data_IF_243787102815
#
_entry.id   IF_243787102815
#
_cell.length_a   1.000
_cell.length_b   1.000
_cell.length_c   1.000
_cell.angle_alpha   90.00
_cell.angle_beta   90.00
_cell.angle_gamma   90.00
#
_symmetry.space_group_name_H-M   'P 1'
#
loop_
_entity.id
_entity.type
_entity.pdbx_description
1 polymer ?
#
# COMPACT_ATOMS: atom_id res chain seq x y z
N UNK A 1 -9.62 11.69 18.71
CA UNK A 1 -10.26 10.75 17.72
C UNK A 1 -9.27 10.34 16.13
N UNK A 2 -9.32 9.28 15.58
CA UNK A 2 -8.51 8.99 14.91
C UNK A 2 -8.76 9.44 13.27
N UNK A 3 -10.43 9.54 13.50
CA UNK A 3 -11.25 10.44 12.24
C UNK A 3 -12.09 11.28 12.78
N UNK A 4 -12.12 12.51 11.95
CA UNK A 4 -13.05 13.72 12.32
C UNK A 4 -13.85 13.95 10.74
N UNK A 5 -15.40 13.76 11.86
CA UNK A 5 -16.50 14.00 9.78
C UNK A 5 -16.67 15.57 10.80
N UNK A 6 -16.38 16.24 9.41
CA UNK A 6 -16.71 17.24 9.22
C UNK A 6 -18.09 17.94 9.32
N UNK A 7 -18.43 19.26 10.05
CA UNK A 7 -19.89 20.14 9.92
C UNK A 7 -20.64 20.55 8.29
N UNK A 8 -21.68 19.91 8.36
CA UNK A 8 -22.31 19.92 7.07
C UNK A 8 -22.59 21.36 6.71
N UNK A 9 -21.36 22.15 6.29
CA UNK A 9 -22.06 23.71 5.82
C UNK A 9 -22.11 23.88 4.47
N UNK A 10 -21.48 22.89 3.61
CA UNK A 10 -21.18 22.79 2.39
C UNK A 10 -21.55 21.43 1.91
N UNK A 11 -22.88 21.15 0.60
CA UNK A 11 -22.94 19.95 -0.13
C UNK A 11 -21.56 18.82 0.37
N UNK A 12 -20.47 19.47 -0.61
CA UNK A 12 -19.46 18.84 -0.44
C UNK A 12 -18.66 18.35 1.43
N UNK A 13 -19.16 18.70 2.01
CA UNK A 13 -18.55 18.35 3.36
C UNK A 13 -19.83 17.55 4.46
N UNK A 14 -20.67 17.98 3.91
CA UNK A 14 -21.89 16.60 4.29
C UNK A 14 -21.41 15.75 5.03
N UNK A 15 -20.99 14.14 3.56
CA UNK A 15 -20.54 13.32 4.02
C UNK A 15 -18.71 13.04 4.16
N UNK A 16 -18.06 14.43 4.35
CA UNK A 16 -16.76 13.69 4.50
C UNK A 16 -16.34 13.72 5.84
N UNK A 17 -15.47 12.84 5.97
CA UNK A 17 -14.68 12.25 6.70
C UNK A 17 -12.59 12.47 6.48
N UNK A 18 -12.63 12.98 7.41
CA UNK A 18 -10.73 13.37 6.80
C UNK A 18 -10.25 12.22 8.44
N UNK A 19 -8.95 12.11 8.25
CA UNK A 19 -7.89 11.62 9.32
C UNK A 19 -7.57 12.85 10.43
N UNK A 20 -7.56 12.30 11.44
CA UNK A 20 -7.45 13.89 12.30
C UNK A 20 -5.62 14.37 12.09
N UNK A 21 -5.01 13.64 11.79
CA UNK A 21 -3.49 13.83 12.08
C UNK A 21 -2.86 14.27 12.98
N UNK A 22 -3.09 13.67 13.93
CA UNK A 22 -2.44 13.82 15.27
C UNK A 22 -1.61 12.85 15.60
N UNK A 23 -1.13 12.27 14.98
CA UNK A 23 0.58 11.45 15.35
C UNK A 23 1.31 12.14 14.41
N UNK A 24 1.32 13.30 13.75
CA UNK A 24 1.84 14.03 12.53
C UNK A 24 2.98 15.24 13.30
N UNK A 25 4.29 14.98 13.52
CA UNK A 25 4.92 15.46 13.96
C UNK A 25 5.77 16.57 13.32
N UNK A 26 6.18 16.65 11.68
CA UNK A 26 6.33 17.64 11.15
C UNK A 26 5.67 18.03 10.00
N UNK A 27 5.21 18.97 9.26
CA UNK A 27 4.58 19.58 7.99
C UNK A 27 5.65 19.44 6.79
N UNK A 28 6.91 19.37 6.83
CA UNK A 28 7.66 19.48 5.72
C UNK A 28 8.56 18.45 5.52
N UNK A 29 8.73 17.84 4.71
CA UNK A 29 9.84 16.58 4.17
C UNK A 29 11.60 16.98 4.13
N UNK A 30 12.11 16.09 4.65
CA UNK A 30 13.78 16.30 4.73
C UNK A 30 13.47 16.61 2.67
N UNK A 31 14.12 17.44 2.68
CA UNK A 31 14.72 17.64 1.51
C UNK A 31 15.71 16.82 0.61
N UNK A 32 16.28 16.71 1.01
CA UNK A 32 17.51 15.53 0.09
C UNK A 32 16.76 13.92 -0.15
N UNK A 33 15.92 13.62 1.00
CA UNK A 33 15.30 12.47 0.22
C UNK A 33 13.67 12.51 -0.61
N UNK A 34 13.83 13.56 -1.28
CA UNK A 34 12.66 13.90 -1.85
C UNK A 34 13.14 14.13 -3.79
N UNK A 35 11.95 13.77 -4.22
CA UNK A 35 12.34 13.65 -5.99
C UNK A 35 10.89 14.01 -6.04
N UNK A 36 11.14 14.88 -7.28
CA UNK A 36 9.86 15.49 -7.88
C UNK A 36 9.07 13.89 -8.99
N UNK A 37 8.17 13.96 -9.44
CA UNK A 37 7.14 12.80 -9.68
C UNK A 37 6.45 13.67 -10.94
N UNK A 38 6.75 13.09 -11.96
CA UNK A 38 6.52 13.01 -13.55
C UNK A 38 5.22 12.27 -13.77
N UNK A 39 3.68 13.13 -14.24
CA UNK A 39 2.83 12.67 -14.24
C UNK A 39 2.49 11.89 -15.44
N UNK A 40 2.35 10.58 -15.91
CA UNK A 40 1.93 10.03 -17.30
C UNK A 40 0.76 10.29 -17.77
N UNK A 41 -0.33 10.61 -17.11
CA UNK A 41 -1.68 10.60 -17.54
C UNK A 41 -2.04 9.64 -18.15
N UNK A 42 -2.11 8.13 -17.44
CA UNK A 42 -2.04 6.43 -17.73
C UNK A 42 -1.58 6.46 -19.42
N UNK A 43 -0.23 7.15 -19.22
CA UNK A 43 0.43 6.55 -21.00
C UNK A 43 1.62 5.90 -20.40
N UNK A 44 1.82 4.69 -21.32
CA UNK A 44 3.20 3.98 -21.25
C UNK A 44 4.54 4.90 -21.91
N UNK A 45 5.81 4.36 -21.76
CA UNK A 45 7.05 4.80 -22.33
C UNK A 45 6.66 5.27 -24.00
N UNK A 46 5.81 4.68 -24.52
CA UNK A 46 5.58 5.14 -26.30
C UNK A 46 4.71 5.90 -26.17
N UNK A 47 3.83 6.52 -25.02
CA UNK A 47 3.02 7.41 -25.17
C UNK A 47 1.84 7.16 -25.69
N UNK A 48 1.42 5.40 -25.52
CA UNK A 48 0.18 4.42 -25.82
C UNK A 48 -0.77 4.73 -24.10
N UNK A 49 -1.85 5.26 -24.18
CA UNK A 49 -2.95 5.00 -23.61
C UNK A 49 -3.24 3.87 -23.10
N UNK A 50 -2.64 3.25 -21.91
CA UNK A 50 -2.48 1.85 -21.25
C UNK A 50 -3.50 1.84 -20.08
N UNK A 51 -3.79 2.67 -19.48
CA UNK A 51 -4.62 3.19 -18.06
C UNK A 51 -5.49 4.64 -18.12
N UNK A 52 -6.87 3.70 -18.48
CA UNK A 52 -7.48 4.65 -18.87
C UNK A 52 -8.38 5.76 -17.13
N UNK A 53 -8.94 6.94 -17.71
CA UNK A 53 -9.33 7.92 -16.27
C UNK A 53 -8.14 8.07 -15.77
N UNK A 54 -7.21 8.76 -16.03
CA UNK A 54 -6.11 9.02 -15.25
C UNK A 54 -5.43 9.81 -15.83
N UNK A 55 -5.14 11.35 -14.67
CA UNK A 55 -4.27 12.68 -15.22
C UNK A 55 -5.20 13.22 -14.52
N UNK A 56 -4.48 14.65 -14.57
CA UNK A 56 -4.78 16.07 -13.22
C UNK A 56 -4.07 15.68 -12.02
N UNK A 57 -4.62 16.35 -11.47
CA UNK A 57 -4.77 15.95 -9.84
C UNK A 57 -3.59 17.07 -9.31
N UNK A 58 -3.07 16.93 -8.11
CA UNK A 58 -2.29 18.01 -7.49
C UNK A 58 -0.95 17.22 -7.37
N UNK A 59 -0.14 18.21 -7.75
CA UNK A 59 1.34 18.26 -7.89
C UNK A 59 1.73 17.60 -6.98
N UNK A 60 2.56 16.66 -6.80
CA UNK A 60 3.33 15.60 -6.11
C UNK A 60 5.02 15.78 -5.59
N UNK A 61 5.67 15.18 -4.42
CA UNK A 61 6.54 14.69 -4.54
C UNK A 61 6.74 13.50 -3.80
N UNK A 62 7.85 12.95 -4.23
CA UNK A 62 7.88 11.48 -3.65
C UNK A 62 9.18 11.23 -3.01
N UNK A 63 8.62 10.34 -1.70
CA UNK A 63 9.46 10.61 -0.44
C UNK A 63 10.33 9.04 -0.62
N UNK A 64 11.72 9.30 -0.97
CA UNK A 64 12.68 8.03 -0.93
C UNK A 64 12.38 7.46 0.71
N UNK A 65 12.31 5.83 0.39
CA UNK A 65 11.56 5.26 1.14
C UNK A 65 12.97 3.87 1.41
N UNK A 66 13.31 3.67 2.46
CA UNK A 66 14.26 2.68 2.72
C UNK A 66 13.27 1.65 2.61
N UNK A 67 12.62 0.54 1.35
CA UNK A 67 12.32 -0.91 1.64
C UNK A 67 13.26 -1.89 1.91
N UNK A 68 14.67 -1.70 1.64
CA UNK A 68 15.41 -2.86 1.86
C UNK A 68 16.14 -2.72 3.13
N UNK A 69 16.11 -1.84 3.95
CA UNK A 69 16.60 -1.94 5.26
C UNK A 69 17.98 -2.09 5.55
N UNK A 70 19.01 -2.56 4.82
CA UNK A 70 19.68 -2.99 4.50
C UNK A 70 21.27 -2.29 5.48
N UNK A 71 20.56 -1.53 6.38
CA UNK A 71 21.91 -0.85 6.90
C UNK A 71 21.75 -2.07 8.57
N UNK A 72 22.40 -2.75 8.69
CA UNK A 72 22.13 -3.84 9.85
C UNK A 72 23.67 -3.34 10.95
N UNK A 73 22.88 -4.01 11.96
CA UNK A 73 23.87 -3.84 13.07
C UNK A 73 23.91 -2.29 12.95
N UNK A 74 23.21 -1.43 12.53
CA UNK A 74 23.27 0.61 13.05
C UNK A 74 21.82 1.08 13.49
N UNK A 75 21.72 1.57 14.85
CA UNK A 75 21.35 2.27 16.10
C UNK A 75 20.76 3.29 14.58
N UNK A 76 19.70 3.44 14.76
CA UNK A 76 18.36 4.72 13.95
C UNK A 76 17.24 5.03 15.33
N UNK A 77 17.43 6.67 15.25
CA UNK A 77 16.45 6.90 16.28
C UNK A 77 15.44 7.61 15.32
N UNK A 78 14.10 7.78 15.71
CA UNK A 78 13.68 8.22 14.93
C UNK A 78 12.68 9.79 15.40
N UNK A 79 13.53 10.33 14.30
CA UNK A 79 13.16 11.95 14.82
C UNK A 79 11.78 12.99 14.45
N UNK A 80 11.31 12.27 13.23
CA UNK A 80 9.33 12.28 12.96
C UNK A 80 8.87 11.55 12.46
N UNK A 81 7.55 11.55 12.50
CA UNK A 81 6.31 10.90 11.67
C UNK A 81 5.47 11.76 10.56
N UNK A 82 5.80 11.60 9.83
CA UNK A 82 5.19 12.52 8.11
C UNK A 82 4.35 12.09 7.97
N UNK A 83 3.40 12.45 6.67
CA UNK A 83 2.42 12.51 6.16
C UNK A 83 3.20 12.31 4.94
N UNK A 84 2.82 11.39 3.46
CA UNK A 84 3.52 11.38 2.99
C UNK A 84 2.10 11.07 1.91
N UNK A 85 1.60 11.89 0.53
CA UNK A 85 0.62 11.92 -0.54
C UNK A 85 0.76 11.05 -1.25
N UNK A 86 1.48 10.03 -1.52
CA UNK A 86 1.66 8.41 -2.35
C UNK A 86 1.17 7.60 -1.77
N UNK A 87 0.88 7.30 -0.57
CA UNK A 87 0.78 6.54 0.24
C UNK A 87 -0.33 6.26 1.56
N UNK A 88 -1.14 5.71 1.79
CA UNK A 88 -1.90 5.38 3.29
C UNK A 88 -1.41 5.57 4.15
N UNK A 89 -0.53 4.78 4.60
CA UNK A 89 0.42 4.54 5.53
C UNK A 89 1.41 6.14 6.02
N UNK A 90 1.63 6.32 7.23
CA UNK A 90 2.95 7.14 7.61
C UNK A 90 4.10 6.84 7.75
N UNK A 91 5.11 7.84 7.17
CA UNK A 91 6.12 7.57 6.91
C UNK A 91 7.07 7.95 8.81
N UNK A 92 8.00 7.29 8.74
CA UNK A 92 8.58 8.48 10.30
C UNK A 92 10.55 8.64 9.55
N UNK A 93 11.19 9.30 9.73
CA UNK A 93 12.62 9.62 9.39
C UNK A 93 13.16 8.92 10.28
N UNK A 94 14.04 8.33 10.20
CA UNK A 94 15.16 7.81 10.77
C UNK A 94 16.86 8.88 10.68
N UNK A 95 17.00 9.00 12.04
CA UNK A 95 18.72 9.70 12.10
C UNK A 95 19.41 8.33 11.97
N UNK A 96 20.61 7.91 11.87
CA UNK A 96 21.61 6.99 12.05
C UNK A 96 22.64 7.62 13.33
N UNK A 97 23.88 6.45 13.78
CA UNK A 97 24.69 7.02 14.16
C UNK A 97 25.50 7.39 13.87
N UNK A 98 25.76 7.06 12.38
CA UNK A 98 26.97 7.81 10.98
C UNK A 98 26.22 8.82 10.26
N UNK A 99 24.56 9.46 10.80
CA UNK A 99 24.69 10.90 10.39
C UNK A 99 23.79 10.86 9.20
N UNK A 100 23.60 8.67 8.48
CA UNK A 100 22.73 9.14 7.06
C UNK A 100 21.40 9.17 8.02
N UNK A 101 20.48 9.90 6.75
CA UNK A 101 18.93 9.73 7.03
C UNK A 101 18.21 8.82 6.01
N UNK A 102 16.99 8.19 6.57
CA UNK A 102 16.05 7.56 5.99
C UNK A 102 14.77 7.30 6.36
N UNK A 103 14.06 7.00 5.28
CA UNK A 103 12.56 7.43 5.61
C UNK A 103 12.05 5.57 5.65
N UNK A 104 11.43 5.47 6.82
CA UNK A 104 10.38 3.90 6.26
C UNK A 104 9.14 4.19 6.92
N UNK A 105 8.26 3.22 6.52
CA UNK A 105 6.86 3.49 6.95
C UNK A 105 6.77 3.01 8.10
N UNK A 106 6.06 3.90 9.03
CA UNK A 106 5.93 3.75 10.47
C UNK A 106 5.12 3.05 10.65
N UNK A 107 5.44 2.13 12.08
CA UNK A 107 4.47 0.93 12.31
C UNK A 107 3.77 1.33 13.08
N UNK A 108 2.40 0.95 13.58
CA UNK A 108 1.80 1.41 14.77
C UNK A 108 2.09 1.33 16.20
N UNK A 109 1.97 2.20 16.56
CA UNK A 109 2.43 2.57 17.96
C UNK A 109 4.04 3.24 18.16
N UNK A 110 4.67 3.68 16.90
CA UNK A 110 6.00 4.65 17.13
C UNK A 110 5.91 5.47 17.76
N UNK A 111 7.06 6.09 18.33
CA UNK A 111 7.87 6.82 19.19
C UNK A 111 8.53 7.77 18.64
N UNK A 112 8.21 9.32 18.36
CA UNK A 112 9.28 10.18 17.92
C UNK A 112 10.85 9.79 19.58
N UNK A 113 11.86 9.73 18.76
CA UNK A 113 12.55 9.33 19.91
C UNK A 113 13.11 7.90 20.27
N UNK A 114 12.49 6.86 19.57
CA UNK A 114 12.69 5.27 19.60
C UNK A 114 13.60 5.29 18.47
N UNK A 115 14.38 4.09 19.15
CA UNK A 115 15.79 3.60 18.74
C UNK A 115 15.30 2.61 17.94
N UNK A 116 15.54 2.34 16.80
CA UNK A 116 15.40 1.43 15.58
C UNK A 116 16.47 0.38 15.05
N UNK A 117 16.62 -0.21 15.19
CA UNK A 117 17.51 -1.10 14.16
C UNK A 117 17.18 -2.73 13.16
N UNK A 118 18.30 -3.20 12.32
CA UNK A 118 17.58 -3.90 11.34
C UNK A 118 19.29 -4.89 11.43
N UNK A 119 18.42 -6.12 10.98
CA UNK A 119 19.41 -7.33 10.92
C UNK A 119 19.39 -8.30 11.70
N UNK A 120 20.46 -9.33 11.75
CA UNK A 120 19.63 -10.56 12.63
C UNK A 120 19.79 -10.68 13.95
N UNK A 121 21.04 -9.71 14.66
CA UNK A 121 20.98 -9.55 15.49
C UNK A 121 19.64 -8.24 16.77
N UNK A 122 19.12 -7.80 15.86
CA UNK A 122 17.71 -7.00 16.23
C UNK A 122 17.07 -7.59 17.09
N UNK A 123 16.54 -6.73 18.23
CA UNK A 123 15.70 -7.15 19.33
C UNK A 123 14.03 -7.28 18.39
N UNK A 124 13.70 -8.53 18.72
CA UNK A 124 12.14 -8.80 18.10
C UNK A 124 11.29 -7.47 18.68
N UNK A 125 11.30 -6.44 18.32
CA UNK A 125 10.54 -5.02 18.89
C UNK A 125 9.72 -4.66 17.63
N UNK A 126 8.90 -3.65 17.73
CA UNK A 126 7.65 -3.09 17.28
C UNK A 126 9.04 -1.49 16.31
N UNK A 127 8.62 -2.25 14.72
CA UNK A 127 9.65 -1.37 13.85
C UNK A 127 11.41 -1.97 13.53
N UNK A 128 11.56 -2.93 14.13
CA UNK A 128 12.67 -3.38 14.27
C UNK A 128 12.82 -4.15 13.01
N UNK A 129 13.87 -4.32 11.76
CA UNK A 129 13.68 -5.25 10.78
C UNK A 129 14.88 -6.41 10.41
N UNK A 130 14.23 -7.38 10.77
CA UNK A 130 14.98 -8.60 10.85
C UNK A 130 14.31 -9.85 10.07
N UNK A 131 15.43 -11.11 9.57
CA UNK A 131 15.12 -12.17 8.57
C UNK A 131 14.16 -12.79 9.20
N UNK A 132 13.17 -13.46 8.52
CA UNK A 132 11.79 -14.18 9.03
C UNK A 132 12.13 -15.12 9.75
N UNK A 133 13.74 -16.05 9.46
CA UNK A 133 14.12 -17.08 10.38
C UNK A 133 14.27 -16.56 12.02
N UNK A 134 14.91 -15.30 12.25
CA UNK A 134 14.61 -14.99 13.45
C UNK A 134 13.27 -14.37 14.19
N UNK A 135 12.44 -13.85 13.54
CA UNK A 135 11.16 -13.51 14.23
C UNK A 135 10.52 -14.75 14.81
N UNK A 136 10.39 -14.32 16.06
CA UNK A 136 9.16 -15.48 16.73
C UNK A 136 7.70 -15.58 15.93
N UNK A 137 7.42 -17.26 16.01
CA UNK A 137 6.26 -17.65 15.59
C UNK A 137 5.08 -17.03 16.14
N UNK A 138 4.35 -16.77 15.54
CA UNK A 138 2.84 -15.97 16.10
C UNK A 138 3.08 -14.36 16.22
N UNK A 139 4.36 -13.61 15.40
CA UNK A 139 4.34 -12.42 15.69
C UNK A 139 3.88 -11.97 14.64
N UNK A 140 2.86 -10.64 14.39
CA UNK A 140 2.50 -9.65 13.78
C UNK A 140 3.81 -9.30 12.94
N UNK A 141 3.54 -8.99 11.81
CA UNK A 141 4.61 -8.65 10.85
C UNK A 141 4.50 -7.80 9.65
N UNK A 142 4.81 -6.84 9.44
CA UNK A 142 4.61 -6.00 8.00
C UNK A 142 6.09 -5.61 7.39
N UNK A 143 6.04 -5.07 6.29
CA UNK A 143 6.61 -4.70 4.69
C UNK A 143 7.87 -5.93 4.47
N UNK A 144 7.00 -6.99 4.21
CA UNK A 144 7.92 -8.74 4.10
C UNK A 144 8.54 -8.62 2.63
N UNK A 145 9.53 -8.84 3.03
CA UNK A 145 9.92 -9.20 1.33
C UNK A 145 9.35 -10.62 0.55
N UNK A 146 9.98 -10.61 -0.76
CA UNK A 146 9.48 -11.83 -1.95
C UNK A 146 10.66 -12.83 -1.64
N UNK A 147 11.65 -11.67 -2.26
CA UNK A 147 13.15 -12.28 -2.28
C UNK A 147 14.29 -11.96 -1.61
N UNK A 148 14.91 -12.42 -1.15
CA UNK A 148 15.62 -11.98 -0.29
C UNK A 148 16.38 -10.61 -0.85
N UNK A 149 16.65 -9.42 -0.41
CA UNK A 149 16.97 -8.38 -0.58
C UNK A 149 16.62 -7.26 -1.62
N UNK A 150 15.13 -7.67 -1.90
CA UNK A 150 14.54 -7.48 -3.06
C UNK A 150 13.68 -6.00 -2.28
N UNK A 151 13.78 -5.67 -1.07
CA UNK A 151 13.04 -4.93 -0.34
C UNK A 151 11.82 -5.57 -0.25
N UNK A 152 10.82 -4.54 0.71
CA UNK A 152 9.55 -4.53 0.96
C UNK A 152 8.81 -4.68 -0.29
N UNK A 153 7.88 -5.51 -0.09
CA UNK A 153 6.64 -6.35 -1.50
C UNK A 153 5.01 -5.94 -0.86
N UNK A 154 5.31 -7.20 0.23
CA UNK A 154 3.71 -7.42 0.69
C UNK A 154 3.79 -6.49 1.98
N UNK A 155 2.50 -6.23 2.02
CA UNK A 155 2.15 -5.35 3.53
C UNK A 155 2.79 -3.94 3.80
N UNK A 156 2.24 -3.42 3.13
CA UNK A 156 2.45 -1.87 3.26
C UNK A 156 1.72 -1.00 3.41
N UNK A 157 0.13 -1.39 3.36
CA UNK A 157 -1.12 -0.04 3.08
C UNK A 157 -1.37 -0.25 4.57
N UNK A 158 -1.83 1.32 5.00
CA UNK A 158 -2.33 1.37 6.62
C UNK A 158 -2.97 0.30 6.71
N UNK A 159 -3.04 0.51 8.55
CA UNK A 159 -3.45 -0.64 9.00
C UNK A 159 -3.28 -2.02 9.20
N UNK A 160 -2.24 -2.64 7.51
CA UNK A 160 -2.86 -4.11 7.68
C UNK A 160 -1.52 -4.70 8.31
N UNK A 161 -1.62 -5.70 8.02
CA UNK A 161 0.03 -6.38 8.54
C UNK A 161 -0.60 -8.01 8.52
N UNK A 162 0.30 -9.04 8.56
CA UNK A 162 0.42 -9.85 8.66
C UNK A 162 1.18 -10.87 9.51
N UNK A 163 0.65 -12.26 9.90
CA UNK A 163 1.59 -12.98 10.90
C UNK A 163 2.17 -14.31 10.50
N UNK A 164 3.32 -14.32 11.13
CA UNK A 164 4.25 -15.76 10.68
C UNK A 164 3.94 -16.45 11.39
N UNK A 165 3.14 -17.55 10.65
CA UNK A 165 2.54 -18.45 11.03
C UNK A 165 3.18 -20.06 12.15
N UNK A 166 4.49 -20.56 11.17
CA UNK A 166 5.09 -21.32 11.29
C UNK A 166 6.73 -21.14 10.21
N UNK A 167 7.62 -22.30 10.78
CA UNK A 167 8.63 -22.57 9.82
C UNK A 167 8.88 -23.93 9.18
N UNK A 168 9.29 -24.43 8.06
CA UNK A 168 9.49 -25.45 7.73
C UNK A 168 10.79 -25.43 6.45
N UNK A 169 11.81 -25.60 7.08
CA UNK A 169 12.68 -25.95 6.60
C UNK A 169 13.48 -24.46 6.03
N UNK A 170 13.83 -24.15 5.08
CA UNK A 170 13.97 -22.62 4.62
C UNK A 170 12.76 -22.00 4.47
N UNK A 171 12.08 -21.83 4.90
CA UNK A 171 10.56 -21.57 4.38
C UNK A 171 9.77 -20.97 5.58
N UNK A 172 9.76 -19.80 5.68
CA UNK A 172 8.29 -19.22 6.56
C UNK A 172 6.92 -19.65 6.01
N UNK A 173 5.80 -19.32 6.63
CA UNK A 173 4.96 -19.60 6.40
C UNK A 173 3.97 -18.52 7.16
N UNK A 174 3.62 -17.47 6.34
CA UNK A 174 2.49 -16.47 6.75
C UNK A 174 1.27 -16.27 5.81
N UNK A 175 0.63 -15.86 7.44
CA UNK A 175 -0.91 -15.33 6.48
C UNK A 175 -0.75 -14.07 6.51
N UNK A 176 -1.63 -13.95 4.83
CA UNK A 176 -1.42 -12.56 4.74
C UNK A 176 -2.81 -11.58 4.92
N UNK A 177 -3.17 -10.45 4.88
CA UNK A 177 -4.78 -9.93 5.27
C UNK A 177 -5.38 -10.39 4.54
N UNK A 178 -5.29 -10.76 3.18
CA UNK A 178 -6.27 -11.18 2.48
C UNK A 178 -6.74 -13.01 2.73
N UNK A 179 -5.98 -13.33 3.53
CA UNK A 179 -6.48 -14.62 4.33
C UNK A 179 -5.57 -15.86 3.45
N UNK A 180 -4.86 -15.20 2.45
CA UNK A 180 -4.15 -16.08 1.59
C UNK A 180 -3.03 -16.84 2.67
N UNK A 181 -2.80 -17.85 2.86
CA UNK A 181 -1.40 -18.48 3.18
C UNK A 181 -0.94 -19.00 2.07
N UNK A 182 1.09 -18.53 2.18
CA UNK A 182 1.83 -18.90 1.50
C UNK A 182 3.49 -18.85 2.24
N UNK A 183 4.22 -19.47 1.47
CA UNK A 183 5.54 -19.89 1.85
C UNK A 183 6.12 -18.55 1.36
N UNK A 184 7.20 -17.84 1.85
CA UNK A 184 8.24 -17.26 2.05
C UNK A 184 9.48 -17.71 2.13
N UNK A 185 11.14 -18.06 1.41
CA UNK A 185 12.17 -17.79 1.95
C UNK A 185 12.53 -17.38 3.14
N UNK A 186 13.16 -18.40 4.20
CA UNK A 186 13.16 -17.47 5.90
C UNK A 186 14.38 -16.58 5.52
N UNK A 187 15.38 -16.76 4.75
CA UNK A 187 16.22 -15.05 4.33
C UNK A 187 15.51 -14.22 4.19
N UNK A 188 14.15 -14.05 3.57
CA UNK A 188 13.71 -12.82 3.62
C UNK A 188 13.69 -11.88 4.86
N UNK A 189 13.91 -10.84 4.55
CA UNK A 189 13.50 -9.56 5.63
C UNK A 189 11.98 -8.97 5.98
N UNK A 190 11.32 -9.62 7.14
CA UNK A 190 10.14 -8.46 7.73
C UNK A 190 10.31 -6.99 8.70
N UNK A 191 9.29 -6.15 8.56
CA UNK A 191 9.51 -5.39 9.82
C UNK A 191 8.13 -5.76 10.94
N UNK A 192 8.59 -5.84 12.25
CA UNK A 192 7.70 -6.30 13.48
C UNK A 192 6.79 -5.42 13.37
N UNK A 193 5.54 -5.71 14.25
CA UNK A 193 4.15 -5.19 14.21
C UNK A 193 3.70 -5.30 13.06
N UNK A 194 2.37 -4.04 12.76
CA UNK A 194 1.35 -3.40 11.93
C UNK A 194 1.72 -2.12 11.52
N UNK A 195 1.58 -1.81 10.07
CA UNK A 195 1.26 -0.29 9.64
C UNK A 195 0.60 0.48 10.33
N UNK A 196 1.11 1.40 10.73
CA UNK A 196 0.34 2.82 11.15
C UNK A 196 -0.88 3.57 10.12
N UNK A 197 -1.41 4.38 11.03
CA UNK A 197 -2.84 4.98 10.32
C UNK A 197 -3.95 4.01 10.21
N UNK A 198 -4.01 3.13 10.57
CA UNK A 198 -4.95 1.94 10.82
C UNK A 198 -6.66 2.39 10.52
N UNK A 199 -6.68 3.87 10.65
CA UNK A 199 -8.17 4.29 10.81
C UNK A 199 -8.06 5.30 9.49
N UNK A 200 -7.38 5.02 8.48
CA UNK A 200 -7.30 5.34 6.95
C UNK A 200 -8.57 4.84 6.30
N UNK A 201 -9.10 3.61 6.44
CA UNK A 201 -9.75 2.84 6.07
C UNK A 201 -11.18 3.96 6.20
N UNK A 202 -11.55 4.13 7.37
CA UNK A 202 -12.66 5.17 7.80
C UNK A 202 -13.26 6.90 7.18
N UNK A 203 -11.88 6.88 6.42
CA UNK A 203 -12.04 8.04 5.80
C UNK A 203 -13.20 8.09 4.66
N UNK A 204 -13.58 9.38 4.19
CA UNK A 204 -14.56 9.76 3.07
C UNK A 204 -14.37 10.79 2.86
N UNK A 205 -14.36 10.49 1.40
CA UNK A 205 -13.96 11.53 -0.10
C UNK A 205 -14.90 12.82 0.07
N UNK A 206 -16.43 11.96 0.30
CA UNK A 206 -17.38 13.08 0.22
C UNK A 206 -17.72 13.69 -0.70
N UNK A 207 -17.13 14.13 -1.72
CA UNK A 207 -17.16 14.89 -3.63
C UNK A 207 -16.70 14.31 -4.40
N UNK A 208 -16.48 14.35 -5.38
CA UNK A 208 -16.52 14.02 -6.70
C UNK A 208 -15.29 14.19 -6.80
N UNK A 209 -15.39 16.09 -6.76
CA UNK A 209 -13.86 16.79 -6.82
C UNK A 209 -12.25 16.69 -6.34
N UNK A 210 -12.99 15.82 -4.98
CA UNK A 210 -12.18 14.94 -4.02
C UNK A 210 -10.84 13.89 -5.30
N UNK A 211 -11.91 12.75 -6.04
CA UNK A 211 -11.10 11.88 -7.28
C UNK A 211 -10.63 12.37 -8.05
N UNK A 212 -10.91 13.91 -8.66
CA UNK A 212 -9.84 15.06 -9.45
C UNK A 212 -8.89 15.71 -9.10
N UNK A 213 -8.54 15.79 -7.37
CA UNK A 213 -7.49 15.85 -6.72
C UNK A 213 -7.07 14.92 -7.07
N UNK A 214 -7.03 13.66 -6.69
CA UNK A 214 -6.21 12.34 -6.88
C UNK A 214 -5.56 11.94 -7.78
N UNK A 215 -6.09 12.73 -9.10
CA UNK A 215 -5.85 12.39 -10.47
C UNK A 215 -6.42 10.89 -10.96
N UNK A 216 -8.06 11.05 -10.45
CA UNK A 216 -8.99 10.39 -11.14
C UNK A 216 -9.67 10.85 -12.22
N UNK A 217 -10.11 10.34 -13.14
CA UNK A 217 -10.92 11.24 -13.57
C UNK A 217 -12.38 10.50 -13.94
N UNK A 218 -13.69 10.96 -14.40
CA UNK A 218 -15.16 10.39 -14.82
C UNK A 218 -14.24 9.11 -15.32
N UNK A 219 -15.66 8.60 -15.02
CA UNK A 219 -15.71 7.29 -15.77
C UNK A 219 -17.25 6.76 -16.34
N UNK A 220 -17.45 6.63 -17.87
CA UNK A 220 -18.55 6.06 -17.94
C UNK A 220 -18.83 4.65 -17.68
N UNK A 221 -20.01 3.97 -17.51
CA UNK A 221 -20.10 2.90 -17.89
C UNK A 221 -20.08 2.10 -18.95
N UNK A 222 -20.14 0.95 -19.24
CA UNK A 222 -20.04 0.26 -20.40
C UNK A 222 -21.51 0.04 -21.43
N UNK A 223 -22.56 0.37 -20.39
CA UNK A 223 -23.90 0.20 -21.01
C UNK A 223 -24.17 2.01 -21.13
N UNK A 224 -23.62 2.91 -20.86
CA UNK A 224 -23.70 3.65 -21.70
C UNK A 224 -23.13 4.49 -22.79
N UNK A 225 -22.54 3.27 -23.69
CA UNK A 225 -21.54 3.65 -24.67
C UNK A 225 -22.52 3.20 -26.10
N UNK A 226 -21.53 3.33 -27.06
CA UNK A 226 -22.31 2.10 -28.17
C UNK A 226 -21.64 1.47 -28.33
N UNK A 227 -22.31 0.53 -29.14
CA UNK A 227 -21.78 -0.77 -29.48
C UNK A 227 -20.62 -0.65 -29.86
N UNK A 228 -19.96 0.10 -30.49
CA UNK A 228 -18.65 -0.12 -31.30
C UNK A 228 -17.72 0.11 -30.09
N UNK A 229 -17.98 0.85 -28.88
CA UNK A 229 -16.98 1.03 -27.60
C UNK A 229 -16.56 -0.07 -26.67
N UNK A 230 -18.02 -0.36 -26.86
CA UNK A 230 -18.33 -1.45 -25.85
C UNK A 230 -19.55 -2.69 -26.07
N UNK A 231 -19.25 -4.30 -25.75
CA UNK A 231 -19.92 -5.15 -25.56
C UNK A 231 -21.29 -5.06 -24.74
N UNK A 232 -21.27 -4.30 -24.00
CA UNK A 232 -22.39 -3.70 -23.74
C UNK A 232 -23.53 -2.65 -23.74
N UNK A 233 -22.23 -2.02 -25.06
CA UNK A 233 -23.33 -0.70 -25.49
C UNK A 233 -24.52 -0.55 -26.38
N UNK A 234 -25.03 -0.06 -26.25
CA UNK A 234 -26.53 0.52 -27.51
C UNK A 234 -27.87 -0.25 -27.01
N UNK A 235 -28.56 -0.19 -27.45
CA UNK A 235 -29.87 -0.74 -27.31
C UNK A 235 -31.02 0.42 -27.11
N UNK A 236 -32.09 0.96 -26.96
CA UNK A 236 -33.20 1.33 -26.71
C UNK A 236 -33.12 1.46 -25.27
N UNK A 237 -33.20 3.04 -24.64
CA UNK A 237 -33.25 3.01 -23.24
C UNK A 237 -32.20 1.90 -22.33
N UNK A 238 -32.67 1.77 -20.88
CA UNK A 238 -31.69 0.90 -19.74
C UNK A 238 -31.29 -0.32 -20.45
N UNK A 239 -31.12 -0.82 -21.61
CA UNK A 239 -30.78 -1.81 -22.05
C UNK A 239 -29.30 -2.56 -21.37
N UNK A 240 -29.20 -4.05 -20.55
CA UNK A 240 -28.37 -4.59 -20.05
C UNK A 240 -27.46 -5.34 -20.62
N UNK A 241 -27.55 -5.62 -21.75
CA UNK A 241 -26.61 -6.19 -23.18
C UNK A 241 -25.92 -7.31 -22.12
N UNK A 242 -27.24 -8.60 -21.30
CA UNK A 242 -26.70 -9.76 -21.10
C UNK A 242 -25.32 -9.64 -19.91
N UNK A 243 -24.58 -10.89 -19.74
CA UNK A 243 -23.64 -11.13 -18.59
C UNK A 243 -22.16 -10.07 -18.61
N UNK A 244 -22.52 -9.50 -17.76
CA UNK A 244 -21.12 -7.97 -17.42
C UNK A 244 -20.30 -8.67 -17.91
N UNK A 245 -19.72 -8.12 -19.12
CA UNK A 245 -18.35 -8.11 -19.78
C UNK A 245 -17.73 -6.90 -19.64
N UNK A 246 -16.22 -7.17 -19.46
CA UNK A 246 -15.10 -5.53 -19.80
C UNK A 246 -15.35 -5.37 -21.14
N UNK A 247 -14.85 -4.49 -21.87
CA UNK A 247 -14.28 -3.92 -23.06
C UNK A 247 -13.94 -4.64 -23.82
N UNK A 248 -12.85 -5.56 -23.27
CA UNK A 248 -12.18 -6.77 -23.97
C UNK A 248 -13.20 -8.22 -24.34
N UNK A 249 -14.31 -7.97 -24.21
CA UNK A 249 -15.49 -9.38 -24.04
C UNK A 249 -15.57 -10.09 -23.37
N UNK A 250 -14.72 -10.02 -22.13
CA UNK A 250 -14.21 -10.81 -20.87
C UNK A 250 -15.27 -10.98 -20.23
N UNK A 251 -15.25 -12.15 -19.41
CA UNK A 251 -16.53 -11.77 -18.16
C UNK A 251 -16.16 -10.84 -16.89
N UNK A 252 -16.98 -10.12 -16.67
CA UNK A 252 -16.60 -8.59 -15.54
C UNK A 252 -16.45 -9.44 -14.35
N UNK A 253 -17.66 -10.58 -14.45
CA UNK A 253 -18.39 -11.06 -12.77
C UNK A 253 -17.46 -12.83 -13.15
N UNK A 254 -17.38 -12.98 -11.86
CA UNK A 254 -17.04 -14.74 -11.77
C UNK A 254 -16.05 -15.34 -12.86
N UNK A 255 -14.89 -15.01 -13.16
CA UNK A 255 -13.82 -14.70 -14.45
C UNK A 255 -12.48 -15.09 -13.41
N UNK A 256 -12.55 -16.42 -13.59
CA UNK A 256 -10.40 -16.42 -12.48
C UNK A 256 -9.63 -15.73 -13.54
N UNK A 257 -9.05 -14.74 -13.37
CA UNK A 257 -7.75 -14.27 -14.25
C UNK A 257 -7.02 -14.44 -13.78
N UNK A 258 -6.22 -15.38 -12.49
CA UNK A 258 -5.45 -15.63 -12.72
C UNK A 258 -4.78 -17.07 -13.34
N UNK A 259 -3.76 -16.95 -14.01
CA UNK A 259 -3.31 -17.96 -14.67
C UNK A 259 -2.82 -19.22 -13.85
N UNK A 260 -3.78 -20.30 -14.24
CA UNK A 260 -3.75 -21.98 -13.84
C UNK A 260 -2.23 -21.98 -13.32
N UNK A 261 -1.29 -22.00 -14.42
CA UNK A 261 0.36 -22.59 -14.46
C UNK A 261 1.34 -21.28 -13.90
N UNK A 262 0.45 -20.49 -13.30
CA UNK A 262 1.72 -19.08 -12.74
C UNK A 262 2.22 -19.60 -11.82
N UNK A 263 3.95 -19.37 -11.92
CA UNK A 263 5.49 -20.28 -11.24
C UNK A 263 4.82 -19.80 -9.70
N UNK A 264 4.38 -18.96 -9.25
CA UNK A 264 4.23 -17.82 -8.02
C UNK A 264 3.39 -19.15 -7.24
N UNK A 265 2.14 -20.10 -7.82
CA UNK A 265 1.11 -21.28 -7.31
C UNK A 265 1.88 -21.97 -6.35
N UNK A 266 2.87 -22.42 -6.58
CA UNK A 266 3.90 -23.40 -5.95
C UNK A 266 4.09 -22.92 -4.40
N UNK A 267 4.12 -21.54 -4.29
CA UNK A 267 4.32 -20.73 -3.26
C UNK A 267 3.14 -20.36 -2.21
N UNK A 268 1.86 -20.96 -2.67
CA UNK A 268 0.68 -20.99 -1.95
C UNK A 268 0.10 -22.12 -1.40
N UNK A 269 0.20 -22.32 0.29
CA UNK A 269 -0.41 -22.96 0.28
C UNK A 269 -2.03 -23.24 0.61
N UNK A 270 -2.96 -22.25 1.13
CA UNK A 270 -3.68 -22.06 1.50
C UNK A 270 -4.52 -20.73 0.65
N UNK A 271 -5.43 -20.65 -0.21
CA UNK A 271 -5.64 -19.26 -1.34
C UNK A 271 -7.07 -19.01 -0.37
N UNK A 272 -7.30 -17.71 -0.23
CA UNK A 272 -8.55 -17.06 0.52
C UNK A 272 -9.39 -17.75 0.58
N UNK A 273 -10.27 -17.53 1.49
CA UNK A 273 -11.70 -18.41 1.88
C UNK A 273 -12.74 -17.39 0.77
N UNK A 274 -13.41 -17.87 0.18
CA UNK A 274 -14.71 -16.51 -0.28
C UNK A 274 -15.43 -15.89 0.60
#
# INVERSE_FOLDING_TARGET
>A
MAVRKLKPTTPGQRHKIIGAFDTITASAPEKSLVVGVRKSGGRNNEGHLTMRYIGGGHKRKYRLIDFKRNKDGVPATVKTIEYDPNRSARIALLFYADGEKRYIIAPNGLEVGATLMSGENAAPEVGNALPLKNIPIGTVIHNIELRPGQGAFLVRSAGTFAQLTSREGDYAIIKLPSGETRKILATCKATIGSVGNSNHALERSGKAGRSRWLGRRPRNRGVAMNPVDHPMGGGEGRASGGHPRSRKGLYAKGLKTRAPKKHSSKYIIERRKK
#
